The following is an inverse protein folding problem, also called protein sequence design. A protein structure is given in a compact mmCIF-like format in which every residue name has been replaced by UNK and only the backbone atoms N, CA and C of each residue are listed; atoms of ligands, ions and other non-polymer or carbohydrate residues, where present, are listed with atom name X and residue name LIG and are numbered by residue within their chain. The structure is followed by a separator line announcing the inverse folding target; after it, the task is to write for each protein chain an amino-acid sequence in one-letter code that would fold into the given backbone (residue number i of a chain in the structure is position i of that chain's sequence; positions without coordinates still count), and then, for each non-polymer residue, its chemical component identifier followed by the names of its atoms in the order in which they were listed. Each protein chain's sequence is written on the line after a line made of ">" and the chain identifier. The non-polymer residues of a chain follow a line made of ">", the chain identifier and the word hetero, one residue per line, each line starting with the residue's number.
data_IF_972195964267
#
_entry.id   IF_972195964267
#
_cell.length_a   1.000
_cell.length_b   1.000
_cell.length_c   1.000
_cell.angle_alpha   90.00
_cell.angle_beta   90.00
_cell.angle_gamma   90.00
#
_symmetry.space_group_name_H-M   'P 1'
#
loop_
_entity.id
_entity.type
_entity.pdbx_description
1 polymer ?
#
# COMPACT_ATOMS: atom_id res chain seq x y z
N UNK A 1 9.05 -7.66 -5.69
CA UNK A 1 10.07 -8.42 -4.49
C UNK A 1 9.15 -8.93 -3.35
N UNK A 2 9.86 -9.28 -2.28
CA UNK A 2 8.86 -9.28 -1.00
C UNK A 2 9.44 -8.12 0.21
N UNK A 3 8.49 -7.80 0.98
CA UNK A 3 9.46 -6.65 2.24
C UNK A 3 8.45 -7.05 3.25
N UNK A 4 8.82 -7.43 4.91
CA UNK A 4 8.45 -7.53 5.56
C UNK A 4 7.60 -6.47 6.09
N UNK A 5 6.56 -6.87 6.62
CA UNK A 5 5.69 -5.47 7.40
C UNK A 5 6.22 -5.88 9.09
N UNK A 6 5.76 -4.72 9.57
CA UNK A 6 6.12 -4.28 11.24
C UNK A 6 4.81 -4.73 12.06
N UNK A 7 5.35 -5.09 13.27
CA UNK A 7 4.06 -5.29 14.42
C UNK A 7 2.95 -4.97 14.34
N UNK A 8 3.23 -3.75 14.05
CA UNK A 8 1.90 -2.26 13.66
C UNK A 8 1.70 -2.35 12.77
N UNK A 9 1.31 -3.57 11.34
CA UNK A 9 0.62 -3.41 10.36
C UNK A 9 1.68 -2.55 9.30
N UNK A 10 2.68 -1.91 9.58
CA UNK A 10 2.88 -0.63 8.97
C UNK A 10 4.19 -1.57 7.78
N UNK A 11 3.97 -0.73 6.80
CA UNK A 11 5.28 -1.09 5.66
C UNK A 11 5.80 -0.12 5.00
N UNK A 12 7.10 -0.17 4.54
CA UNK A 12 7.68 0.55 3.22
C UNK A 12 8.53 -0.24 2.51
N UNK A 13 8.79 0.13 1.51
CA UNK A 13 10.02 -0.36 0.58
C UNK A 13 10.23 0.45 -0.56
N UNK A 14 11.50 0.48 -1.31
CA UNK A 14 11.93 0.89 -2.00
C UNK A 14 11.62 -0.15 -3.28
N UNK A 15 11.40 0.27 -4.76
CA UNK A 15 10.85 -0.43 -6.04
C UNK A 15 11.49 0.06 -7.25
N UNK A 16 11.37 -0.27 -8.41
CA UNK A 16 11.71 0.30 -9.61
C UNK A 16 10.38 1.69 -9.64
N UNK A 17 10.85 2.52 -10.43
CA UNK A 17 9.71 3.59 -10.68
C UNK A 17 9.65 3.29 -11.93
N UNK A 18 8.72 4.18 -12.54
CA UNK A 18 7.91 3.93 -14.27
C UNK A 18 7.47 2.52 -14.66
N UNK A 19 7.27 1.72 -13.42
CA UNK A 19 6.26 0.38 -13.94
C UNK A 19 5.19 0.18 -13.26
N UNK A 20 4.12 -0.45 -13.92
CA UNK A 20 3.10 -0.58 -13.61
C UNK A 20 3.19 -2.16 -12.31
N UNK A 21 2.54 -1.45 -11.18
CA UNK A 21 2.77 -2.88 -10.19
C UNK A 21 1.85 -2.91 -9.62
N UNK A 22 1.35 -4.22 -8.30
CA UNK A 22 0.20 -4.76 -7.73
C UNK A 22 1.28 -4.88 -5.82
N UNK A 23 0.17 -5.41 -4.86
CA UNK A 23 0.74 -5.63 -3.93
C UNK A 23 -0.54 -6.99 -3.06
N UNK A 24 0.57 -7.54 -2.28
CA UNK A 24 -0.28 -8.85 -1.91
C UNK A 24 0.15 -8.55 -0.19
N UNK A 25 -0.88 -8.36 0.74
CA UNK A 25 -0.59 -8.64 1.89
C UNK A 25 -0.40 -10.10 2.59
N UNK A 26 0.22 -10.59 3.36
CA UNK A 26 0.60 -12.03 3.19
C UNK A 26 0.32 -12.56 5.01
N UNK A 27 -0.19 -13.81 5.18
CA UNK A 27 0.37 -14.37 6.34
C UNK A 27 1.57 -15.01 6.72
N UNK A 28 1.35 -15.73 7.86
CA UNK A 28 2.90 -16.50 8.08
C UNK A 28 3.22 -17.45 7.30
N UNK A 29 2.33 -18.22 6.95
CA UNK A 29 2.77 -18.93 5.60
C UNK A 29 3.23 -18.68 4.16
N UNK A 30 3.28 -17.43 4.10
CA UNK A 30 3.37 -16.74 2.76
C UNK A 30 2.50 -16.68 1.84
N UNK A 31 1.19 -16.83 2.17
CA UNK A 31 0.11 -16.78 1.35
C UNK A 31 -0.84 -15.55 1.48
N UNK A 32 -0.89 -14.88 -0.13
CA UNK A 32 -2.23 -13.80 -0.05
C UNK A 32 -3.15 -14.19 0.87
N UNK A 33 -3.32 -13.06 1.60
CA UNK A 33 -4.84 -12.81 2.81
C UNK A 33 -5.64 -11.64 1.52
N UNK A 34 -4.67 -10.51 0.93
CA UNK A 34 -5.73 -9.91 0.42
C UNK A 34 -4.83 -9.31 -1.01
N UNK A 35 -5.35 -9.06 -2.06
CA UNK A 35 -4.85 -8.60 -3.08
C UNK A 35 -4.73 -7.86 -3.87
N UNK A 36 -4.45 -6.10 -3.47
CA UNK A 36 -4.94 -5.36 -4.11
C UNK A 36 -4.85 -5.31 -5.95
N UNK A 37 -6.16 -5.54 -6.53
CA UNK A 37 -6.45 -5.65 -8.22
C UNK A 37 -6.34 -4.38 -8.80
N UNK A 38 -4.84 -3.74 -8.90
CA UNK A 38 -5.00 -2.39 -9.70
C UNK A 38 -3.20 -2.27 -9.98
N UNK A 39 -3.44 -1.27 -10.94
CA UNK A 39 -2.54 -0.84 -11.37
C UNK A 39 -1.30 0.52 -10.39
N UNK A 40 -0.90 0.05 -9.76
CA UNK A 40 0.13 1.07 -9.31
C UNK A 40 1.01 1.55 -9.35
N UNK A 41 1.43 2.75 -10.02
CA UNK A 41 2.86 3.16 -10.49
C UNK A 41 3.49 4.61 -9.82
N UNK A 42 4.67 4.33 -9.77
CA UNK A 42 5.42 5.51 -8.88
C UNK A 42 6.60 6.27 -9.74
N UNK A 43 6.59 7.82 -10.06
CA UNK A 43 7.75 8.37 -11.11
C UNK A 43 8.90 8.22 -10.31
N UNK A 44 9.93 8.29 -10.91
CA UNK A 44 11.56 8.12 -10.11
C UNK A 44 11.44 9.21 -9.12
N UNK A 45 12.35 9.19 -8.10
CA UNK A 45 12.04 9.53 -7.26
C UNK A 45 10.66 9.92 -6.26
N UNK A 46 9.78 9.41 -6.98
CA UNK A 46 8.41 9.27 -6.47
C UNK A 46 8.44 8.73 -5.00
N UNK A 47 7.20 9.36 -3.85
CA UNK A 47 7.03 8.63 -3.13
C UNK A 47 5.33 8.58 -3.00
N UNK A 48 4.69 7.43 -2.31
CA UNK A 48 3.33 7.29 -2.15
C UNK A 48 3.09 6.50 -0.58
N UNK A 49 2.12 7.23 -0.63
CA UNK A 49 1.80 6.49 0.97
C UNK A 49 -0.06 6.32 1.00
N UNK A 50 -0.37 5.95 1.75
CA UNK A 50 -1.61 5.33 1.92
C UNK A 50 -1.79 4.54 3.63
N UNK A 51 -3.05 4.99 3.96
CA UNK A 51 -3.29 4.83 5.58
C UNK A 51 -3.83 3.45 6.16
N UNK A 52 -4.12 2.25 4.93
CA UNK A 52 -4.04 0.77 4.37
C UNK A 52 -4.41 0.24 3.59
N UNK A 53 -4.83 -0.43 3.70
CA UNK A 53 -5.11 -1.75 2.44
C UNK A 53 -7.01 -1.06 1.83
N UNK A 54 -6.87 -0.49 1.10
CA UNK A 54 -8.19 0.10 0.62
C UNK A 54 -9.18 0.33 2.06
N UNK A 55 -8.28 0.92 2.69
CA UNK A 55 -9.31 1.90 3.40
C UNK A 55 -10.44 2.76 3.67
N UNK A 56 -9.96 3.45 2.27
CA UNK A 56 -10.67 4.84 1.33
C UNK A 56 -10.35 5.88 1.64
N UNK A 57 -8.82 6.29 2.07
CA UNK A 57 -7.67 7.56 2.56
C UNK A 57 -7.52 7.86 1.22
N UNK A 58 -7.43 7.40 -0.15
CA UNK A 58 -7.32 7.78 -1.40
C UNK A 58 -8.59 7.74 -2.44
N UNK A 59 -10.04 7.30 -1.65
CA UNK A 59 -11.07 7.29 -2.35
C UNK A 59 -12.08 8.56 -1.52
N UNK A 60 -12.70 7.45 -0.90
CA UNK A 60 -13.84 8.92 -0.22
C UNK A 60 -13.95 9.09 0.90
N UNK A 61 -12.81 8.44 1.83
CA UNK A 61 -12.48 8.85 3.57
C UNK A 61 -11.35 9.93 3.74
N UNK A 62 -10.30 9.94 2.41
CA UNK A 62 -9.34 11.35 2.71
C UNK A 62 -9.75 12.54 2.64
N UNK A 63 -9.93 13.20 4.15
CA UNK A 63 -10.00 14.13 4.91
C UNK A 63 -11.46 14.86 5.01
N UNK A 64 -12.60 13.90 5.76
CA UNK A 64 -13.64 14.47 7.03
C UNK A 64 -12.35 15.27 7.41
N UNK A 65 -12.18 16.67 6.95
CA UNK A 65 -11.46 17.44 7.99
C UNK A 65 -12.12 17.95 9.25
N UNK A 66 -12.72 16.41 9.72
CA UNK A 66 -13.82 16.98 10.86
C UNK A 66 -12.95 16.44 12.49
N UNK A 67 -12.37 17.96 12.71
CA UNK A 67 -12.05 18.19 14.02
C UNK A 67 -13.53 18.82 15.09
N UNK A 68 -13.66 17.68 15.52
CA UNK A 68 -14.71 17.41 16.60
C UNK A 68 -13.79 17.69 18.10
#
# INVERSE_FOLDING_TARGET
>A
GYQYVEDDGSVVSSHPGDEPYCTQILDDKGMSVQTMLAWGYVRPYGGRICTGCHWGSYDKKGYLNLHS
#
